data_IF_420027413907
#
_entry.id   IF_420027413907
#
_cell.length_a   1.000
_cell.length_b   1.000
_cell.length_c   1.000
_cell.angle_alpha   90.00
_cell.angle_beta   90.00
_cell.angle_gamma   90.00
#
_symmetry.space_group_name_H-M   'P 1'
#
loop_
_entity.id
_entity.type
_entity.pdbx_description
1 polymer ?
#
# COMPACT_ATOMS: atom_id res chain seq x y z
N UNK A 1 -15.88 -6.37 -15.55
CA UNK A 1 -15.71 -6.01 -14.04
C UNK A 1 -14.73 -5.20 -13.83
N UNK A 2 -14.19 -3.63 -13.91
CA UNK A 2 -13.09 -3.14 -13.76
C UNK A 2 -12.38 -3.62 -11.95
N UNK A 3 -13.41 -4.19 -11.17
CA UNK A 3 -13.30 -4.50 -9.68
C UNK A 3 -12.51 -6.29 -10.18
N UNK A 4 -12.69 -7.49 -11.15
CA UNK A 4 -12.06 -8.06 -10.71
C UNK A 4 -10.42 -8.26 -11.19
N UNK A 5 -10.18 -7.39 -12.11
CA UNK A 5 -8.85 -7.06 -12.13
C UNK A 5 -7.71 -7.24 -11.23
N UNK A 6 -8.18 -6.57 -10.11
CA UNK A 6 -7.63 -6.35 -9.27
C UNK A 6 -7.48 -7.65 -8.02
N UNK A 7 -8.61 -8.74 -8.89
CA UNK A 7 -8.34 -10.14 -7.94
C UNK A 7 -7.67 -11.23 -8.72
N UNK A 8 -6.74 -10.44 -9.56
CA UNK A 8 -5.83 -11.20 -10.89
C UNK A 8 -4.63 -11.37 -9.95
N UNK A 9 -4.25 -10.71 -9.14
CA UNK A 9 -3.10 -10.35 -8.76
C UNK A 9 -3.22 -11.68 -6.88
N UNK A 10 -2.53 -12.27 -7.25
CA UNK A 10 -2.31 -13.44 -5.62
C UNK A 10 -1.82 -12.11 -4.35
N UNK A 11 -2.81 -12.12 -3.04
CA UNK A 11 -2.36 -11.16 -2.20
C UNK A 11 -1.63 -11.86 -1.15
N UNK A 12 -0.76 -12.11 -0.85
CA UNK A 12 0.48 -12.06 0.24
C UNK A 12 0.23 -11.60 1.69
N UNK A 13 0.04 -12.20 2.85
CA UNK A 13 -0.33 -11.52 4.30
C UNK A 13 1.12 -11.42 4.62
N UNK A 14 1.72 -10.26 4.84
CA UNK A 14 2.95 -10.02 5.24
C UNK A 14 2.88 -8.77 6.59
N UNK A 15 3.75 -8.58 7.38
CA UNK A 15 3.55 -7.64 8.60
C UNK A 15 5.56 -7.19 8.53
N UNK A 16 5.23 -5.58 7.77
CA UNK A 16 6.46 -4.87 7.77
C UNK A 16 6.13 -3.41 7.87
N UNK A 17 7.34 -2.89 8.39
CA UNK A 17 7.27 -1.38 8.10
C UNK A 17 6.68 -0.54 6.95
N UNK A 18 6.34 0.41 6.23
CA UNK A 18 6.15 1.16 5.15
C UNK A 18 5.94 2.59 5.68
N UNK A 19 6.58 3.41 4.63
CA UNK A 19 6.59 4.98 4.85
C UNK A 19 5.85 5.07 3.45
N UNK A 20 5.02 6.12 3.96
CA UNK A 20 3.85 7.05 3.44
C UNK A 20 4.17 8.53 3.07
N UNK A 21 4.64 8.86 1.53
CA UNK A 21 5.13 10.22 1.08
C UNK A 21 4.06 10.48 0.83
N UNK A 22 3.18 12.11 0.96
CA UNK A 22 2.46 12.72 0.45
C UNK A 22 2.92 14.11 -0.15
N UNK A 23 2.34 14.98 -1.06
CA UNK A 23 2.59 15.87 -1.59
C UNK A 23 2.83 17.26 -0.13
N UNK A 24 2.08 17.02 0.71
CA UNK A 24 2.09 17.86 1.75
C UNK A 24 2.99 17.08 2.86
N UNK A 25 2.86 15.55 3.24
CA UNK A 25 3.87 15.21 4.30
C UNK A 25 4.96 14.22 4.08
N UNK A 26 5.81 14.07 4.47
CA UNK A 26 6.80 12.98 4.08
C UNK A 26 6.86 12.07 5.97
N UNK A 27 6.82 10.95 4.87
CA UNK A 27 7.93 10.23 6.43
C UNK A 27 6.64 9.70 6.91
N UNK A 28 5.52 9.30 6.47
CA UNK A 28 4.05 8.90 7.36
C UNK A 28 4.27 7.28 8.06
N UNK A 29 4.83 7.22 8.74
CA UNK A 29 5.32 5.25 9.27
C UNK A 29 3.68 4.85 9.39
N UNK A 30 3.68 3.56 8.82
CA UNK A 30 2.82 2.82 8.54
C UNK A 30 3.36 1.36 8.59
N UNK A 31 1.87 0.27 8.69
CA UNK A 31 2.35 -1.08 8.62
C UNK A 31 1.97 -1.93 7.55
N UNK A 32 2.34 -2.12 6.69
CA UNK A 32 1.91 -3.24 5.75
C UNK A 32 1.68 -4.36 5.91
N UNK A 33 0.25 -4.53 5.78
CA UNK A 33 -0.79 -5.55 6.39
C UNK A 33 -0.48 -6.80 5.05
N UNK A 34 -1.06 -6.41 3.92
CA UNK A 34 -0.79 -7.57 2.45
C UNK A 34 -0.20 -6.71 1.69
N UNK A 35 -0.11 -7.53 0.47
CA UNK A 35 0.80 -6.93 -0.72
C UNK A 35 0.32 -7.93 -2.18
N UNK A 36 0.38 -7.42 -3.13
CA UNK A 36 0.02 -8.04 -3.70
C UNK A 36 0.87 -7.20 -5.51
N UNK A 37 1.17 -7.82 -6.56
CA UNK A 37 1.59 -7.20 -7.19
C UNK A 37 1.19 -5.89 -7.86
N UNK A 38 -0.32 -5.82 -8.00
CA UNK A 38 -0.55 -4.45 -8.17
C UNK A 38 -1.07 -3.51 -7.26
N UNK A 39 -0.73 -3.72 -5.59
CA UNK A 39 -1.47 -2.54 -4.43
C UNK A 39 -0.57 -3.35 -3.49
N UNK A 40 -1.26 -2.52 -1.81
CA UNK A 40 -0.75 -2.80 -0.79
C UNK A 40 -1.83 -2.67 -0.04
N UNK A 41 -1.93 -2.69 1.21
CA UNK A 41 -3.09 -3.02 2.29
C UNK A 41 -1.66 -2.31 3.38
N UNK A 42 -2.70 -1.53 3.88
CA UNK A 42 -1.58 -0.94 4.71
C UNK A 42 -2.58 -0.61 6.08
N UNK A 43 -1.79 -0.17 7.56
CA UNK A 43 -2.68 0.51 8.83
C UNK A 43 -1.66 1.44 8.70
N UNK A 44 -2.28 2.89 8.94
CA UNK A 44 -2.14 3.80 9.29
C UNK A 44 -2.81 4.85 10.67
N UNK A 45 -2.23 5.45 11.98
CA UNK A 45 -2.33 6.05 12.65
C UNK A 45 -3.08 7.43 11.90
N UNK A 46 -3.44 7.75 10.79
CA UNK A 46 -3.79 9.05 10.37
C UNK A 46 -4.44 8.49 8.60
N UNK A 47 -5.82 9.21 8.26
CA UNK A 47 -6.70 9.14 7.09
C UNK A 47 -5.72 9.29 6.41
N UNK A 48 -6.33 8.97 4.82
CA UNK A 48 -5.77 9.30 3.38
C UNK A 48 -6.98 9.64 2.74
N UNK A 49 -7.26 10.54 1.87
CA UNK A 49 -8.15 10.67 0.84
C UNK A 49 -8.36 9.82 -0.40
N UNK A 50 -9.21 9.61 -0.43
CA UNK A 50 -9.50 8.59 -1.80
C UNK A 50 -8.87 9.10 -2.77
N UNK A 51 -8.42 8.53 -4.06
CA UNK A 51 -7.72 8.83 -5.25
C UNK A 51 -6.02 9.67 -5.01
N UNK A 52 -6.10 9.86 -3.53
CA UNK A 52 -4.42 10.95 -3.19
C UNK A 52 -3.82 10.26 -4.30
N UNK A 53 -2.35 10.73 -4.75
CA UNK A 53 -1.54 10.02 -5.50
C UNK A 53 -0.34 10.30 -4.26
N UNK A 54 0.57 8.79 -3.97
CA UNK A 54 1.26 9.00 -2.56
C UNK A 54 2.87 8.09 -3.19
N UNK A 55 3.52 8.39 -2.82
CA UNK A 55 4.97 7.18 -2.47
C UNK A 55 5.08 6.18 -1.44
N UNK A 56 5.11 5.07 -1.57
CA UNK A 56 5.30 3.89 -0.68
C UNK A 56 6.52 3.52 -0.51
N UNK A 57 7.25 3.68 0.66
CA UNK A 57 8.35 3.06 0.65
C UNK A 57 8.46 1.27 1.58
N UNK A 58 8.25 0.28 0.66
CA UNK A 58 8.05 -1.03 1.49
C UNK A 58 9.51 -1.45 2.33
N UNK A 59 9.62 -2.03 3.18
CA UNK A 59 10.97 -2.17 3.86
C UNK A 59 10.79 -3.86 3.59
N UNK A 60 12.24 -4.27 3.47
CA UNK A 60 12.46 -5.62 3.15
C UNK A 60 11.86 -6.46 4.26
N UNK A 61 11.38 -7.37 3.69
CA UNK A 61 10.99 -8.70 4.65
C UNK A 61 11.46 -9.96 4.35
N UNK A 62 10.59 -11.04 4.78
CA UNK A 62 11.05 -12.05 4.58
C UNK A 62 10.27 -12.85 2.76
N UNK A 63 9.03 -11.60 2.56
CA UNK A 63 8.56 -11.98 1.27
C UNK A 63 9.20 -11.02 -0.01
N UNK A 64 9.34 -10.07 0.42
CA UNK A 64 10.25 -8.98 0.39
C UNK A 64 11.51 -8.09 0.04
N UNK A 65 12.67 -9.19 -0.79
CA UNK A 65 13.99 -9.43 -0.75
C UNK A 65 14.85 -7.96 -0.48
N UNK A 66 13.89 -6.91 -1.09
CA UNK A 66 14.84 -5.74 -0.90
C UNK A 66 14.09 -4.19 -0.91
N UNK A 67 13.95 -3.18 -0.67
CA UNK A 67 13.09 -2.37 -0.49
C UNK A 67 12.73 -1.97 -1.57
N UNK A 68 11.47 -1.30 -1.49
CA UNK A 68 10.41 -0.97 -2.59
C UNK A 68 9.91 0.52 -2.40
N UNK A 69 9.92 0.63 -3.75
CA UNK A 69 9.57 2.43 -4.00
C UNK A 69 8.85 2.21 -4.60
N UNK A 70 7.58 2.57 -4.75
CA UNK A 70 6.36 3.12 -5.57
C UNK A 70 5.83 4.21 -5.55
N UNK A 71 5.28 4.63 -6.91
CA UNK A 71 4.18 5.32 -6.55
C UNK A 71 2.64 4.57 -6.62
N UNK A 72 2.02 4.96 -6.24
CA UNK A 72 0.53 4.62 -6.08
C UNK A 72 -0.39 5.83 -5.60
N UNK A 73 -1.64 4.94 -5.95
CA UNK A 73 -2.92 6.22 -5.34
C UNK A 73 -3.92 5.25 -4.79
N UNK A 74 -4.16 6.15 -3.89
CA UNK A 74 -5.44 5.49 -2.33
C UNK A 74 -6.38 5.24 -3.14
N UNK A 75 -6.89 4.00 -3.18
CA UNK A 75 -7.76 3.35 -3.88
C UNK A 75 -9.09 3.33 -2.91
N UNK A 76 -8.83 3.03 -1.18
CA UNK A 76 -9.62 3.18 -0.43
C UNK A 76 -9.06 3.70 1.07
N UNK A 77 -10.06 4.25 1.69
CA UNK A 77 -9.33 4.34 3.52
C UNK A 77 -10.68 4.20 3.67
N UNK A 78 -10.81 3.25 4.87
CA UNK A 78 -11.60 3.14 5.86
C UNK A 78 -11.22 2.88 7.43
N UNK A 79 -11.86 3.60 8.31
CA UNK A 79 -11.44 3.16 9.87
C UNK A 79 -11.69 2.23 10.35
N UNK A 80 -10.58 2.17 11.19
CA UNK A 80 -10.39 0.14 11.51
C UNK A 80 -10.72 0.54 13.22
N UNK A 81 -10.48 1.47 13.48
CA UNK A 81 -10.43 1.98 15.43
C UNK A 81 -10.13 2.81 15.83
N UNK A 82 -9.65 3.42 16.69
CA UNK A 82 -9.66 4.33 17.35
C UNK A 82 -8.02 5.09 16.92
N UNK A 83 -8.14 6.27 16.37
CA UNK A 83 -6.91 6.37 15.63
C UNK A 83 -5.74 5.43 14.67
N UNK A 84 -7.13 4.56 13.62
CA UNK A 84 -6.31 4.04 13.11
C UNK A 84 -7.22 3.39 12.11
N UNK A 85 -6.41 3.53 10.81
CA UNK A 85 -7.59 3.50 9.39
C UNK A 85 -6.47 2.45 8.44
N UNK A 86 -7.36 1.67 7.82
CA UNK A 86 -6.78 0.72 6.55
C UNK A 86 -6.58 1.62 5.58
N UNK A 87 -5.57 1.04 4.52
CA UNK A 87 -5.35 2.07 3.54
C UNK A 87 -5.10 1.15 2.40
N UNK A 88 -5.83 0.62 1.54
CA UNK A 88 -5.95 -0.08 -0.19
C UNK A 88 -5.30 1.00 -1.10
N UNK A 89 -4.15 0.67 -1.21
CA UNK A 89 -2.69 1.31 -2.41
C UNK A 89 -3.20 0.56 -3.55
N UNK A 90 -2.70 1.08 -5.14
CA UNK A 90 -3.37 0.65 -6.34
C UNK A 90 -2.13 1.40 -7.00
N UNK A 91 -1.33 0.42 -7.53
CA UNK A 91 0.20 0.70 -8.06
C UNK A 91 -0.10 1.14 -9.14
N UNK A 92 -1.10 0.79 -10.09
CA UNK A 92 -1.40 0.97 -11.22
C UNK A 92 -0.67 -0.11 -11.95
N UNK A 93 -1.56 -0.38 -13.52
CA UNK A 93 -0.99 -1.95 -14.40
C UNK A 93 0.58 -1.51 -14.44
N UNK A 94 0.96 -0.50 -14.88
CA UNK A 94 2.15 -0.09 -15.37
C UNK A 94 3.08 0.01 -14.12
N UNK A 95 3.19 -0.51 -13.28
CA UNK A 95 3.63 -0.61 -12.18
C UNK A 95 3.36 -1.52 -10.96
N UNK A 96 3.64 -2.58 -11.29
CA UNK A 96 3.43 -3.80 -10.54
C UNK A 96 4.80 -4.35 -10.01
N UNK A 97 4.44 -4.80 -9.11
CA UNK A 97 5.97 -5.75 -8.51
C UNK A 97 5.80 -6.83 -8.46
N UNK A 98 6.88 -7.34 -8.80
CA UNK A 98 7.36 -8.24 -9.33
C UNK A 98 8.20 -9.24 -8.00
N UNK A 99 7.66 -10.31 -7.54
CA UNK A 99 7.83 -11.16 -6.60
C UNK A 99 8.56 -12.79 -7.42
N UNK A 100 9.69 -12.57 -7.35
CA UNK A 100 10.52 -14.11 -7.96
C UNK A 100 11.64 -14.45 -7.02
#
# INVERSE_FOLDING_TARGET
MPYSSRRDYERFTVSAPAVVNTDSVEGISTSLTDVSAGGAGLLASVPFDPLQKVEVLIKACSLIKQDIKKAAKVAWCRKAGYNLWRIGLDFGADNLISFS
#
